data_IF_556529817965
#
_entry.id   IF_556529817965
#
_cell.length_a   1.000
_cell.length_b   1.000
_cell.length_c   1.000
_cell.angle_alpha   90.00
_cell.angle_beta   90.00
_cell.angle_gamma   90.00
#
_symmetry.space_group_name_H-M   'P 1'
#
loop_
_entity.id
_entity.type
_entity.pdbx_description
1 polymer ?
#
# COMPACT_ATOMS: atom_id res chain seq x y z
N UNK A 1 47.54 7.16 60.24
CA UNK A 1 47.77 7.90 59.25
C UNK A 1 46.48 8.42 58.79
N UNK A 2 46.47 10.00 58.97
CA UNK A 2 45.20 10.93 58.31
C UNK A 2 45.26 11.10 56.88
N UNK A 3 44.27 10.92 56.53
CA UNK A 3 44.00 11.51 55.09
C UNK A 3 42.57 12.51 55.25
N UNK A 4 43.02 14.09 55.01
CA UNK A 4 41.28 14.27 55.00
C UNK A 4 41.62 15.26 53.62
N UNK A 5 40.41 15.30 52.91
CA UNK A 5 40.25 16.77 52.08
C UNK A 5 40.98 16.48 50.43
N UNK A 6 39.70 16.30 49.30
CA UNK A 6 38.93 17.31 48.67
C UNK A 6 39.88 17.53 47.31
N UNK A 7 39.76 17.40 46.34
CA UNK A 7 40.28 18.75 45.22
C UNK A 7 39.17 17.67 43.81
N UNK A 8 37.91 18.21 43.60
CA UNK A 8 37.56 19.33 42.72
C UNK A 8 37.86 19.15 41.25
N UNK A 9 37.17 19.42 40.00
CA UNK A 9 37.36 19.98 38.88
C UNK A 9 38.02 19.76 37.64
N UNK A 10 37.51 19.19 36.39
CA UNK A 10 37.93 19.75 34.98
C UNK A 10 37.65 18.56 34.07
N UNK A 11 36.57 18.82 33.23
CA UNK A 11 36.24 18.69 32.16
C UNK A 11 37.05 17.84 30.84
N UNK A 12 35.66 17.19 30.31
CA UNK A 12 36.22 16.96 28.64
C UNK A 12 36.29 15.28 28.69
N UNK A 13 35.94 14.08 27.47
CA UNK A 13 35.35 14.62 26.38
C UNK A 13 34.71 13.02 26.03
N UNK A 14 33.74 12.65 25.77
CA UNK A 14 33.12 12.63 24.37
C UNK A 14 32.00 11.96 24.16
N UNK A 15 31.28 12.39 23.25
CA UNK A 15 29.48 11.91 22.58
C UNK A 15 29.70 10.52 22.06
N UNK A 16 28.61 10.16 22.59
CA UNK A 16 28.09 8.54 22.22
C UNK A 16 26.88 8.27 22.89
N UNK A 17 25.43 8.62 22.39
CA UNK A 17 23.90 8.17 22.64
C UNK A 17 23.34 8.85 21.97
N UNK A 18 22.27 7.87 20.96
CA UNK A 18 21.76 7.57 20.32
C UNK A 18 20.19 8.42 20.36
N UNK A 19 20.47 8.98 18.63
CA UNK A 19 18.94 9.61 18.57
C UNK A 19 17.98 8.80 18.04
N UNK A 20 17.07 8.52 19.29
CA UNK A 20 15.59 8.41 19.46
C UNK A 20 14.88 9.28 18.89
N UNK A 21 14.47 9.01 17.81
CA UNK A 21 13.66 9.28 16.77
C UNK A 21 12.25 9.02 17.19
N UNK A 22 11.39 10.26 18.28
CA UNK A 22 10.05 10.02 18.41
C UNK A 22 8.85 10.99 17.75
N UNK A 23 8.29 10.66 16.77
CA UNK A 23 7.09 10.65 15.82
C UNK A 23 6.43 11.55 16.81
N UNK A 24 6.41 12.95 17.11
CA UNK A 24 5.06 13.49 17.61
C UNK A 24 4.37 14.54 16.69
N UNK A 25 2.98 13.90 16.53
CA UNK A 25 2.47 14.68 15.89
C UNK A 25 2.34 15.85 16.57
N UNK A 26 2.62 17.11 15.92
CA UNK A 26 2.33 18.39 16.03
C UNK A 26 1.55 18.66 15.54
N UNK A 27 0.52 19.17 16.01
CA UNK A 27 -0.81 20.05 15.81
C UNK A 27 -0.48 21.68 16.11
N UNK A 28 -1.14 22.25 14.86
CA UNK A 28 -0.12 23.61 14.98
C UNK A 28 -1.08 24.47 13.72
N UNK A 29 -1.50 25.25 14.50
CA UNK A 29 -2.39 26.48 13.59
C UNK A 29 -0.87 27.66 13.50
N UNK A 30 -1.14 27.90 12.10
CA UNK A 30 -0.69 28.90 11.38
C UNK A 30 0.04 30.21 11.84
N UNK A 31 1.22 30.26 10.82
CA UNK A 31 1.63 31.00 9.96
C UNK A 31 2.44 30.75 8.83
N UNK A 32 2.41 31.18 8.03
CA UNK A 32 3.12 31.38 6.37
C UNK A 32 4.26 31.53 6.64
N UNK A 33 5.43 30.57 5.63
CA UNK A 33 6.51 31.61 5.01
C UNK A 33 6.54 31.19 3.27
N UNK A 34 6.49 32.22 2.64
CA UNK A 34 7.11 32.16 1.59
C UNK A 34 7.97 31.45 0.66
N UNK A 35 8.25 29.86 0.62
CA UNK A 35 9.46 29.29 0.17
C UNK A 35 8.63 28.46 -0.74
N UNK A 36 9.45 28.17 -2.21
CA UNK A 36 8.85 26.93 -3.34
C UNK A 36 8.63 25.98 -3.06
N UNK A 37 7.73 25.00 -2.59
CA UNK A 37 7.87 23.58 -2.53
C UNK A 37 7.34 23.04 -4.12
N UNK A 38 8.40 22.48 -4.69
CA UNK A 38 7.14 21.88 -5.69
C UNK A 38 6.46 21.25 -5.55
N UNK A 39 5.09 20.89 -5.49
CA UNK A 39 3.93 20.61 -5.38
C UNK A 39 3.89 20.05 -7.00
N UNK A 40 4.18 18.41 -6.74
CA UNK A 40 4.16 17.92 -7.91
C UNK A 40 2.37 17.44 -7.62
N UNK A 41 1.90 18.45 -8.19
CA UNK A 41 0.47 18.41 -8.65
C UNK A 41 0.76 17.14 -9.64
N UNK A 42 -0.14 16.50 -9.06
CA UNK A 42 -1.04 15.90 -10.02
C UNK A 42 -1.87 16.20 -11.28
N UNK A 43 -0.45 17.00 -12.24
CA UNK A 43 -1.29 17.26 -13.68
C UNK A 43 -1.18 15.72 -14.38
N UNK A 44 -1.68 15.05 -14.71
CA UNK A 44 -2.84 15.49 -16.45
C UNK A 44 -3.86 15.05 -16.42
N UNK A 45 -4.91 15.34 -16.75
CA UNK A 45 -6.18 14.45 -16.89
C UNK A 45 -6.11 12.89 -17.78
N UNK A 46 -6.58 12.27 -17.20
CA UNK A 46 -7.34 10.90 -17.56
C UNK A 46 -7.41 11.25 -18.97
N UNK A 47 -6.64 11.29 -19.88
CA UNK A 47 -7.60 10.36 -21.04
C UNK A 47 -8.45 9.45 -20.30
N UNK A 48 -9.53 9.25 -20.32
CA UNK A 48 -10.41 8.28 -20.27
C UNK A 48 -10.58 7.77 -21.50
N UNK A 49 -9.78 6.80 -21.25
CA UNK A 49 -9.67 5.76 -22.47
C UNK A 49 -11.16 4.94 -22.73
N UNK A 50 -11.09 5.90 -24.30
CA UNK A 50 -12.65 5.66 -24.21
C UNK A 50 -13.24 3.81 -23.60
N UNK A 51 -14.20 3.58 -23.09
CA UNK A 51 -14.27 2.24 -22.39
C UNK A 51 -15.01 1.86 -23.32
N UNK A 52 -15.56 1.89 -24.44
CA UNK A 52 -16.17 1.50 -25.50
C UNK A 52 -15.81 1.85 -26.46
N UNK A 53 -15.63 0.68 -27.76
CA UNK A 53 -15.54 0.86 -29.17
C UNK A 53 -16.35 -0.03 -29.91
N UNK A 54 -16.54 0.63 -30.83
CA UNK A 54 -17.83 -0.43 -31.81
C UNK A 54 -16.85 -1.89 -32.45
N UNK A 55 -17.98 -2.69 -32.41
CA UNK A 55 -17.68 -4.35 -33.02
C UNK A 55 -16.44 -4.24 -33.88
N UNK A 56 -16.74 -3.28 -34.75
CA UNK A 56 -16.01 -3.12 -36.35
C UNK A 56 -14.32 -2.94 -35.35
N UNK A 57 -14.44 -1.49 -34.60
CA UNK A 57 -13.28 -1.05 -34.26
C UNK A 57 -12.27 -2.10 -33.41
N UNK A 58 -13.11 -2.96 -32.48
CA UNK A 58 -12.24 -3.92 -31.72
C UNK A 58 -11.77 -4.96 -32.72
N UNK A 59 -12.79 -5.03 -33.72
CA UNK A 59 -12.14 -5.71 -34.64
C UNK A 59 -10.76 -5.94 -35.17
N UNK A 60 -10.72 -4.64 -35.89
CA UNK A 60 -9.66 -3.39 -36.69
C UNK A 60 -8.41 -3.81 -35.74
N UNK A 61 -8.82 -3.33 -33.95
CA UNK A 61 -7.74 -3.50 -32.79
C UNK A 61 -6.87 -5.08 -32.89
N UNK A 62 -7.91 -5.78 -32.55
CA UNK A 62 -7.13 -7.50 -32.31
C UNK A 62 -6.64 -7.79 -33.47
N UNK A 63 -7.05 -7.53 -35.36
CA UNK A 63 -6.41 -7.53 -36.23
C UNK A 63 -4.91 -7.05 -36.05
N UNK A 64 -5.21 -5.71 -35.89
CA UNK A 64 -3.56 -5.08 -35.30
C UNK A 64 -2.61 -5.62 -34.28
N UNK A 65 -3.23 -6.03 -33.00
CA UNK A 65 -2.66 -6.67 -32.33
C UNK A 65 -2.07 -8.08 -32.19
N UNK A 66 -3.01 -8.36 -33.38
CA UNK A 66 -2.36 -10.22 -33.77
C UNK A 66 -1.31 -10.15 -35.01
N UNK A 67 -1.22 -9.48 -35.43
CA UNK A 67 -0.63 -9.24 -36.59
C UNK A 67 0.94 -8.52 -35.80
N UNK A 68 0.86 -8.16 -34.35
CA UNK A 68 2.09 -7.66 -33.95
C UNK A 68 2.74 -9.05 -33.00
N UNK A 69 2.04 -9.34 -32.71
CA UNK A 69 1.76 -10.43 -31.89
C UNK A 69 2.62 -12.28 -32.24
N UNK A 70 4.22 -11.86 -32.17
CA UNK A 70 4.95 -13.25 -32.76
C UNK A 70 4.23 -14.25 -31.92
N UNK A 71 3.51 -14.33 -31.06
CA UNK A 71 3.67 -16.01 -30.52
C UNK A 71 2.32 -16.20 -30.18
N UNK A 72 1.81 -17.14 -30.05
CA UNK A 72 0.25 -18.42 -29.84
C UNK A 72 -0.75 -17.09 -28.68
N UNK A 73 -0.07 -16.38 -28.35
CA UNK A 73 -1.03 -15.50 -27.21
C UNK A 73 -1.51 -14.36 -28.19
N UNK A 74 -2.50 -14.55 -28.95
CA UNK A 74 -3.47 -13.92 -30.05
C UNK A 74 -4.74 -13.65 -29.19
N UNK A 75 -5.60 -12.34 -29.84
CA UNK A 75 -6.68 -12.23 -29.02
C UNK A 75 -7.89 -13.02 -30.44
N UNK A 76 -9.01 -13.03 -29.41
CA UNK A 76 -10.02 -13.67 -30.52
C UNK A 76 -11.35 -13.21 -30.52
N UNK A 77 -11.83 -12.50 -31.30
CA UNK A 77 -13.54 -11.96 -31.11
C UNK A 77 -14.03 -12.79 -31.00
N UNK A 78 -15.06 -13.11 -30.61
CA UNK A 78 -16.08 -14.51 -30.64
C UNK A 78 -17.64 -13.29 -31.53
N UNK A 79 -18.26 -14.08 -32.30
CA UNK A 79 -19.49 -13.94 -32.38
C UNK A 79 -20.82 -12.72 -31.41
N UNK A 80 -20.31 -13.10 -30.18
CA UNK A 80 -21.35 -12.23 -28.82
C UNK A 80 -20.68 -10.88 -29.08
N UNK A 81 -19.48 -10.54 -29.95
CA UNK A 81 -19.05 -9.02 -29.43
C UNK A 81 -18.10 -9.23 -28.39
N UNK A 82 -17.90 -10.16 -27.59
CA UNK A 82 -17.03 -10.43 -26.29
C UNK A 82 -15.35 -11.16 -27.16
N UNK A 83 -14.61 -10.54 -26.48
CA UNK A 83 -13.32 -11.12 -27.09
C UNK A 83 -12.63 -11.39 -26.10
N UNK A 84 -11.66 -12.56 -26.16
CA UNK A 84 -10.88 -13.56 -25.31
C UNK A 84 -9.37 -12.95 -25.66
N UNK A 85 -8.43 -13.01 -24.62
CA UNK A 85 -6.80 -13.08 -24.92
C UNK A 85 -5.98 -13.02 -23.72
N UNK A 86 -4.87 -12.82 -24.21
CA UNK A 86 -4.07 -13.36 -22.68
C UNK A 86 -3.65 -12.02 -21.81
N UNK A 87 -3.26 -11.94 -20.51
CA UNK A 87 -2.29 -11.58 -19.98
C UNK A 87 -1.47 -11.35 -19.39
N UNK A 88 -0.49 -10.94 -19.19
CA UNK A 88 0.58 -11.18 -18.41
C UNK A 88 0.49 -10.20 -16.96
N UNK A 89 0.60 -10.35 -15.77
CA UNK A 89 0.52 -10.23 -14.93
C UNK A 89 2.07 -10.21 -14.32
N UNK A 90 2.78 -9.74 -13.22
CA UNK A 90 3.99 -9.53 -12.76
C UNK A 90 3.56 -10.16 -11.19
N UNK A 91 3.94 -11.25 -10.55
CA UNK A 91 3.59 -11.06 -8.95
C UNK A 91 4.78 -10.44 -8.19
N UNK A 92 4.37 -9.14 -7.40
CA UNK A 92 5.23 -8.44 -6.88
C UNK A 92 4.56 -8.27 -5.35
N UNK A 93 4.79 -9.66 -4.62
CA UNK A 93 4.18 -9.67 -3.12
C UNK A 93 5.28 -9.89 -2.57
N UNK A 94 5.17 -8.94 -1.17
CA UNK A 94 6.20 -9.03 -0.42
C UNK A 94 6.19 -9.75 0.73
N UNK A 95 5.60 -10.88 1.12
CA UNK A 95 4.91 -11.51 2.46
C UNK A 95 5.08 -12.96 2.08
N UNK A 96 5.04 -13.21 3.53
CA UNK A 96 4.76 -15.33 3.58
C UNK A 96 3.25 -15.12 3.30
N UNK A 97 3.32 -16.05 2.24
CA UNK A 97 2.23 -16.62 1.91
C UNK A 97 1.53 -17.51 2.65
N UNK A 98 0.39 -17.04 3.63
CA UNK A 98 -0.48 -18.63 4.14
C UNK A 98 -0.77 -19.12 3.14
N UNK A 99 -0.41 -20.36 2.93
CA UNK A 99 -1.56 -21.67 2.16
C UNK A 99 -2.08 -21.94 2.82
N UNK A 100 -3.31 -22.49 2.87
CA UNK A 100 -4.44 -23.61 2.97
C UNK A 100 -4.21 -25.30 2.55
N UNK A 101 -3.19 -25.21 3.64
CA UNK A 101 -2.23 -27.06 3.86
C UNK A 101 -3.31 -27.41 3.58
N UNK A 102 -2.97 -29.10 2.65
CA UNK A 102 -4.33 -29.58 2.46
C UNK A 102 -4.47 -31.12 3.84
N UNK A 103 -3.78 -30.68 4.76
CA UNK A 103 -4.06 -31.60 5.66
C UNK A 103 -4.85 -31.67 6.82
N UNK A 104 -5.98 -32.25 7.00
CA UNK A 104 -6.67 -32.02 8.39
C UNK A 104 -6.40 -33.13 9.11
N UNK A 105 -5.25 -32.08 10.06
CA UNK A 105 -5.06 -32.14 11.35
C UNK A 105 -6.48 -32.71 12.22
N UNK A 106 -6.39 -33.64 13.18
CA UNK A 106 -7.20 -33.81 13.90
C UNK A 106 -7.20 -33.47 15.02
N UNK A 107 -8.22 -32.12 14.79
CA UNK A 107 -8.63 -30.97 16.17
C UNK A 107 -9.25 -29.46 15.16
N UNK A 108 -9.25 -29.33 14.24
CA UNK A 108 -10.31 -28.66 13.54
C UNK A 108 -9.80 -27.70 13.01
N UNK A 109 -8.59 -26.95 13.69
CA UNK A 109 -7.76 -25.93 13.09
C UNK A 109 -6.91 -26.26 11.88
N UNK A 110 -6.78 -25.68 10.76
CA UNK A 110 -6.17 -25.71 9.50
C UNK A 110 -5.11 -24.38 9.94
N UNK A 111 -3.42 -25.21 9.98
CA UNK A 111 -2.28 -25.06 9.86
C UNK A 111 -2.33 -24.76 8.32
N UNK A 112 -1.90 -23.31 8.39
CA UNK A 112 -1.22 -22.14 7.33
C UNK A 112 0.43 -22.69 7.06
N UNK A 113 0.42 -23.39 6.20
CA UNK A 113 2.50 -23.36 5.56
C UNK A 113 2.49 -21.80 5.18
N UNK A 114 3.55 -21.22 5.51
CA UNK A 114 3.85 -20.00 4.56
C UNK A 114 4.68 -20.24 3.52
N UNK A 115 4.25 -20.25 2.41
CA UNK A 115 5.57 -20.24 1.63
C UNK A 115 6.22 -19.43 1.01
N UNK A 116 7.02 -19.02 0.62
CA UNK A 116 7.66 -17.78 -0.53
C UNK A 116 7.26 -17.83 -1.82
N UNK A 117 6.26 -17.00 -2.28
CA UNK A 117 6.19 -16.73 -3.90
C UNK A 117 7.75 -16.26 -4.49
N UNK A 118 8.45 -16.64 -5.62
CA UNK A 118 9.45 -15.80 -5.87
C UNK A 118 8.72 -14.83 -6.46
N UNK A 119 9.95 -13.23 -5.52
CA UNK A 119 9.50 -12.64 -6.43
C UNK A 119 9.97 -12.04 -8.46
N UNK A 120 9.01 -11.47 -8.61
CA UNK A 120 8.74 -10.88 -9.78
C UNK A 120 8.00 -12.66 -10.92
N UNK A 121 7.69 -13.35 -10.58
CA UNK A 121 6.89 -14.66 -10.68
C UNK A 121 5.91 -14.13 -12.19
N UNK A 122 6.04 -14.07 -12.98
CA UNK A 122 5.05 -13.78 -14.43
C UNK A 122 3.88 -14.63 -14.46
N UNK A 123 3.04 -14.46 -14.49
CA UNK A 123 1.75 -15.27 -14.45
C UNK A 123 0.84 -14.74 -15.95
N UNK A 124 0.66 -15.34 -16.83
CA UNK A 124 -0.15 -15.69 -18.06
C UNK A 124 -1.39 -16.32 -18.00
N UNK A 125 -2.21 -15.54 -17.98
CA UNK A 125 -3.91 -15.50 -17.81
C UNK A 125 -4.48 -15.07 -19.22
N UNK A 126 -5.59 -16.14 -19.61
CA UNK A 126 -6.38 -15.93 -20.18
C UNK A 126 -7.55 -15.94 -20.29
N UNK A 127 -8.25 -14.41 -20.08
CA UNK A 127 -9.51 -13.74 -20.09
C UNK A 127 -9.81 -13.17 -20.90
N UNK A 128 -11.38 -13.29 -20.67
CA UNK A 128 -12.23 -12.61 -21.68
C UNK A 128 -12.41 -10.89 -21.67
N UNK A 129 -12.80 -9.95 -22.15
CA UNK A 129 -13.48 -8.90 -21.92
C UNK A 129 -13.85 -8.24 -21.34
N UNK A 130 -14.99 -8.87 -20.59
CA UNK A 130 -15.72 -8.87 -19.30
C UNK A 130 -15.16 -9.04 -18.28
N UNK A 131 -13.72 -9.61 -18.26
CA UNK A 131 -12.57 -10.27 -17.13
C UNK A 131 -12.64 -8.23 -16.15
N UNK A 132 -13.13 -8.23 -14.90
CA UNK A 132 -12.15 -6.91 -14.11
C UNK A 132 -10.83 -7.45 -13.47
N UNK A 133 -10.50 -6.02 -13.11
CA UNK A 133 -9.20 -6.34 -12.24
C UNK A 133 -9.48 -7.44 -10.97
N UNK A 134 -10.38 -6.86 -10.28
CA UNK A 134 -10.84 -7.58 -9.05
C UNK A 134 -11.07 -8.97 -9.91
N UNK A 135 -11.90 -9.18 -10.94
CA UNK A 135 -11.87 -11.07 -10.94
C UNK A 135 -10.40 -11.62 -11.22
N UNK A 136 -9.53 -10.84 -11.89
CA UNK A 136 -7.84 -11.10 -11.94
C UNK A 136 -7.33 -11.46 -10.73
N UNK A 137 -7.30 -10.19 -9.64
CA UNK A 137 -6.58 -10.33 -8.88
C UNK A 137 -7.22 -11.69 -8.09
N UNK A 138 -8.14 -12.00 -7.74
CA UNK A 138 -8.99 -13.24 -7.25
C UNK A 138 -8.38 -14.36 -7.78
N UNK A 139 -8.57 -14.47 -9.11
CA UNK A 139 -7.99 -15.55 -10.11
C UNK A 139 -6.65 -16.11 -9.85
N UNK A 140 -5.73 -14.91 -9.36
CA UNK A 140 -4.38 -14.58 -8.88
C UNK A 140 -4.14 -15.33 -8.16
N UNK A 141 -4.41 -14.65 -6.87
CA UNK A 141 -4.77 -15.10 -5.66
C UNK A 141 -5.12 -16.47 -4.65
N UNK A 142 -6.16 -17.21 -5.84
CA UNK A 142 -6.55 -18.36 -5.82
C UNK A 142 -5.63 -19.23 -6.11
N UNK A 143 -5.22 -18.93 -7.67
CA UNK A 143 -4.36 -20.15 -8.36
C UNK A 143 -2.98 -19.94 -7.36
N UNK A 144 -2.22 -19.10 -6.48
CA UNK A 144 -1.22 -19.10 -6.27
C UNK A 144 -1.19 -19.51 -4.49
N UNK A 145 -2.94 -19.87 -4.15
CA UNK A 145 -2.97 -20.16 -2.17
C UNK A 145 -3.23 -19.23 -1.72
N UNK A 146 -3.15 -17.98 -1.97
CA UNK A 146 -3.15 -16.97 -1.43
C UNK A 146 -4.58 -17.09 -0.24
N UNK A 147 -4.22 -16.96 1.18
CA UNK A 147 -5.52 -17.20 2.01
C UNK A 147 -5.71 -15.38 2.73
N UNK A 148 -5.14 -14.42 1.76
CA UNK A 148 -5.36 -13.28 2.38
C UNK A 148 -6.78 -12.32 1.81
N UNK A 149 -6.86 -11.35 2.31
CA UNK A 149 -8.09 -10.95 1.92
C UNK A 149 -7.58 -10.18 0.52
N UNK A 150 -8.41 -10.08 -0.72
CA UNK A 150 -8.47 -9.78 -1.79
C UNK A 150 -8.01 -8.38 -2.00
N UNK A 151 -8.83 -7.49 -1.13
CA UNK A 151 -8.95 -6.08 -1.13
C UNK A 151 -7.08 -5.45 -0.51
N UNK A 152 -6.44 -6.58 0.12
CA UNK A 152 -5.10 -6.36 0.29
C UNK A 152 -4.01 -5.97 -1.16
N UNK A 153 -4.41 -6.56 -2.22
CA UNK A 153 -4.00 -6.70 -3.13
C UNK A 153 -4.57 -5.77 -3.89
N UNK A 154 -3.70 -4.82 -5.22
CA UNK A 154 -4.39 -4.04 -5.73
C UNK A 154 -3.49 -4.43 -7.40
N UNK A 155 -3.77 -4.25 -8.52
CA UNK A 155 -3.21 -4.33 -9.81
C UNK A 155 -2.91 -2.99 -10.62
N UNK A 156 -1.64 -3.00 -10.47
CA UNK A 156 -1.06 -1.79 -11.04
C UNK A 156 -1.05 -1.82 -12.99
N UNK A 157 -1.06 -0.53 -13.56
CA UNK A 157 -0.85 -0.19 -15.02
C UNK A 157 0.48 0.02 -14.58
N UNK A 158 1.83 -0.70 -15.53
CA UNK A 158 2.72 0.54 -16.23
C UNK A 158 3.14 0.40 -17.38
N UNK A 159 2.82 1.90 -17.52
CA UNK A 159 3.17 2.44 -18.77
C UNK A 159 4.75 3.11 -19.00
N UNK A 160 5.22 3.12 -19.85
CA UNK A 160 6.31 3.91 -20.42
C UNK A 160 5.62 5.20 -21.37
N UNK A 161 6.35 6.42 -20.85
CA UNK A 161 5.63 7.34 -21.80
C UNK A 161 7.14 8.24 -22.06
N UNK A 162 7.65 8.93 -22.87
CA UNK A 162 8.53 9.93 -23.11
C UNK A 162 9.74 9.58 -22.13
N UNK A 163 10.14 8.34 -22.26
CA UNK A 163 11.30 7.55 -21.81
C UNK A 163 10.98 7.45 -19.96
N UNK A 164 9.90 7.82 -19.42
CA UNK A 164 9.31 7.78 -17.96
C UNK A 164 8.37 6.36 -17.64
N UNK A 165 8.86 6.17 -16.52
CA UNK A 165 7.81 4.86 -16.48
C UNK A 165 6.66 5.06 -15.63
N UNK A 166 5.48 5.47 -15.89
CA UNK A 166 4.47 5.58 -14.81
C UNK A 166 3.37 4.40 -14.70
N UNK A 167 3.49 4.12 -13.04
CA UNK A 167 2.85 3.44 -12.33
C UNK A 167 1.68 3.66 -11.46
N UNK A 168 0.44 3.14 -12.19
CA UNK A 168 -0.68 3.63 -11.54
C UNK A 168 -1.76 2.16 -11.34
N UNK A 169 -2.69 2.54 -10.43
CA UNK A 169 -3.41 1.74 -9.73
C UNK A 169 -4.63 1.91 -10.69
N UNK A 170 -4.87 0.16 -10.69
CA UNK A 170 -6.09 -0.04 -11.62
C UNK A 170 -7.56 -0.48 -10.81
N UNK A 171 -8.82 0.72 -11.29
CA UNK A 171 -9.79 0.45 -10.13
C UNK A 171 -10.41 -0.68 -10.65
N UNK A 172 -11.03 -1.31 -9.55
CA UNK A 172 -11.74 -3.04 -9.46
C UNK A 172 -12.62 -2.85 -10.73
N UNK A 173 -13.32 -2.03 -11.57
CA UNK A 173 -13.85 -2.37 -12.69
C UNK A 173 -13.15 -2.05 -13.71
N UNK A 174 -12.52 -1.68 -13.67
CA UNK A 174 -11.38 -1.76 -15.07
C UNK A 174 -11.14 -3.48 -15.67
N UNK A 175 -10.82 -3.24 -17.19
CA UNK A 175 -10.95 -4.15 -18.19
C UNK A 175 -9.78 -4.33 -18.55
N UNK A 176 -8.74 -5.39 -17.72
CA UNK A 176 -7.38 -5.13 -18.25
C UNK A 176 -6.96 -5.59 -19.35
N UNK A 177 -7.67 -6.97 -19.97
CA UNK A 177 -7.78 -7.04 -21.69
C UNK A 177 -8.34 -6.23 -22.70
N UNK A 178 -9.14 -5.30 -21.97
CA UNK A 178 -9.53 -4.00 -22.64
C UNK A 178 -8.10 -3.33 -22.51
N UNK A 179 -7.59 -2.87 -22.09
CA UNK A 179 -6.51 -1.89 -21.78
C UNK A 179 -5.27 -2.36 -22.31
N UNK A 180 -5.07 -4.02 -22.64
CA UNK A 180 -4.29 -4.70 -23.32
C UNK A 180 -4.41 -4.52 -25.15
N UNK A 181 -5.38 -4.71 -25.09
CA UNK A 181 -5.90 -4.80 -26.47
C UNK A 181 -5.16 -2.96 -27.13
N UNK A 182 -5.84 -1.97 -26.11
CA UNK A 182 -5.11 -0.68 -26.74
C UNK A 182 -4.21 -0.13 -26.93
N UNK A 183 -3.33 -0.65 -25.47
CA UNK A 183 -1.62 -0.56 -25.64
C UNK A 183 -1.05 -1.33 -26.77
N UNK A 184 -1.45 -2.21 -26.84
CA UNK A 184 -0.25 -3.22 -28.00
C UNK A 184 -0.13 -4.58 -27.17
N UNK A 185 0.79 -5.28 -27.74
CA UNK A 185 1.44 -6.67 -27.28
C UNK A 185 2.54 -6.66 -26.98
N UNK A 186 3.02 -5.58 -27.01
CA UNK A 186 4.35 -5.04 -26.46
C UNK A 186 4.34 -4.91 -24.97
N UNK A 187 5.22 -5.18 -23.80
CA UNK A 187 5.79 -5.59 -22.49
C UNK A 187 6.03 -4.48 -21.77
N UNK A 188 6.71 -3.05 -23.04
CA UNK A 188 7.35 -2.32 -22.20
C UNK A 188 6.55 -0.96 -22.61
N UNK A 189 5.57 -1.08 -23.39
CA UNK A 189 4.25 -0.08 -23.34
C UNK A 189 3.73 0.03 -22.00
N UNK A 190 3.10 -1.60 -22.18
CA UNK A 190 2.04 -1.79 -20.84
C UNK A 190 2.72 -3.19 -20.08
N UNK A 191 2.89 -2.93 -18.62
CA UNK A 191 2.84 -4.47 -17.91
C UNK A 191 1.89 -4.25 -16.70
N UNK A 192 1.55 -4.93 -16.28
CA UNK A 192 0.61 -5.50 -15.18
C UNK A 192 1.36 -5.73 -13.70
N UNK A 193 1.65 -5.55 -13.13
CA UNK A 193 1.73 -5.70 -11.63
C UNK A 193 0.82 -5.89 -10.71
N UNK A 194 0.72 -6.96 -9.92
CA UNK A 194 -0.03 -7.05 -8.80
C UNK A 194 1.19 -7.03 -7.65
N UNK A 195 0.34 -6.00 -7.03
CA UNK A 195 1.14 -5.66 -5.87
C UNK A 195 0.26 -5.72 -4.38
N UNK A 196 0.80 -5.71 -3.47
CA UNK A 196 0.50 -5.51 -1.78
C UNK A 196 0.01 -4.28 -1.44
N UNK A 197 -1.06 -3.37 -1.27
CA UNK A 197 -1.41 -2.17 -1.15
C UNK A 197 -1.00 -2.36 0.31
N UNK A 198 -0.12 -1.19 0.61
CA UNK A 198 0.26 -0.80 2.06
C UNK A 198 -1.09 0.31 2.53
N UNK A 199 -2.12 -0.12 1.68
CA UNK A 199 -3.28 1.50 2.40
C UNK A 199 -2.85 1.67 3.90
N UNK A 200 -2.52 2.55 4.57
CA UNK A 200 -2.85 2.47 5.86
C UNK A 200 -4.73 3.13 6.03
N UNK A 201 -5.27 3.22 4.99
CA UNK A 201 -6.76 3.24 4.79
C UNK A 201 -7.31 1.24 5.01
N UNK A 202 -7.58 1.30 6.04
CA UNK A 202 -8.86 0.35 6.37
C UNK A 202 -9.96 -0.11 5.40
N UNK A 203 -9.95 -1.43 4.83
CA UNK A 203 -11.07 -1.45 4.50
C UNK A 203 -12.25 -1.76 5.27
N UNK A 204 -12.75 -0.91 5.90
CA UNK A 204 -13.73 -1.02 7.27
C UNK A 204 -15.05 -1.68 6.66
N UNK A 205 -15.45 -1.75 5.55
CA UNK A 205 -16.68 -2.35 4.90
C UNK A 205 -16.15 -4.30 5.18
N UNK A 206 -14.98 -4.25 5.03
CA UNK A 206 -14.92 -5.87 5.69
C UNK A 206 -14.99 -6.50 6.65
N UNK A 207 -15.50 -5.63 7.52
CA UNK A 207 -15.75 -6.19 8.87
C UNK A 207 -17.10 -6.52 9.55
N UNK A 208 -17.43 -6.83 10.16
CA UNK A 208 -18.20 -7.56 10.60
C UNK A 208 -18.67 -6.42 11.52
N UNK A 209 -20.29 -5.45 11.88
CA UNK A 209 -20.51 -4.42 13.07
C UNK A 209 -20.33 -4.99 14.51
N UNK A 210 -20.11 -6.53 14.51
CA UNK A 210 -19.62 -6.62 16.34
C UNK A 210 -17.85 -5.93 16.14
N UNK A 211 -17.20 -6.18 14.90
CA UNK A 211 -15.88 -6.43 15.32
C UNK A 211 -15.32 -4.65 14.64
N UNK A 212 -16.34 -3.96 14.30
CA UNK A 212 -16.10 -2.40 13.93
C UNK A 212 -16.42 -1.67 15.36
N UNK A 213 -17.31 -2.01 15.94
CA UNK A 213 -17.63 -1.82 17.24
C UNK A 213 -16.34 -2.03 18.49
N UNK A 214 -15.69 -3.24 18.43
CA UNK A 214 -14.69 -3.51 19.55
C UNK A 214 -13.67 -2.25 18.68
N UNK A 215 -13.18 -2.13 17.75
CA UNK A 215 -12.10 -1.20 16.82
C UNK A 215 -12.63 0.08 17.66
N UNK A 216 -14.01 0.51 17.48
CA UNK A 216 -14.09 2.02 18.39
C UNK A 216 -13.77 1.73 19.82
N UNK A 217 -14.35 1.00 20.66
CA UNK A 217 -14.19 0.63 22.36
C UNK A 217 -12.58 0.74 22.30
N UNK A 218 -11.77 0.65 21.42
CA UNK A 218 -10.41 -0.06 21.63
C UNK A 218 -9.78 1.56 21.64
N UNK A 219 -9.90 2.14 20.14
CA UNK A 219 -9.42 3.63 19.58
C UNK A 219 -10.05 4.29 20.96
N UNK A 220 -10.93 4.43 21.49
CA UNK A 220 -11.70 5.23 22.74
C UNK A 220 -10.86 4.80 23.77
N UNK A 221 -10.47 3.97 24.13
CA UNK A 221 -9.80 3.70 25.46
C UNK A 221 -8.16 4.25 25.32
N UNK A 222 -7.47 4.00 23.83
CA UNK A 222 -6.00 4.76 23.63
C UNK A 222 -6.48 5.76 23.29
N UNK A 223 -7.60 6.71 23.25
CA UNK A 223 -7.79 8.25 23.42
C UNK A 223 -7.49 8.60 24.51
N UNK A 224 -8.60 7.98 25.91
CA UNK A 224 -8.70 7.75 26.97
C UNK A 224 -6.97 8.05 27.85
N UNK A 225 -6.52 7.01 27.13
CA UNK A 225 -5.21 6.75 28.16
C UNK A 225 -3.90 7.81 27.53
N UNK A 226 -4.02 8.10 26.40
CA UNK A 226 -3.65 9.57 25.74
C UNK A 226 -3.55 10.71 26.50
N UNK A 227 -5.12 11.03 26.49
CA UNK A 227 -5.25 12.33 27.36
C UNK A 227 -4.21 12.20 28.40
N UNK A 228 -5.29 11.48 29.10
CA UNK A 228 -4.39 11.05 30.71
C UNK A 228 -3.03 11.44 31.02
N UNK A 229 -2.55 10.77 29.97
CA UNK A 229 -1.03 11.19 29.50
C UNK A 229 -0.49 12.42 29.99
N UNK A 230 -1.08 13.15 28.64
CA UNK A 230 -0.83 14.68 28.81
C UNK A 230 -1.27 15.33 29.78
N UNK A 231 -1.91 15.23 30.42
CA UNK A 231 -2.33 15.77 31.50
C UNK A 231 -1.98 15.79 32.48
N UNK A 232 -1.38 14.23 32.97
CA UNK A 232 -0.28 14.14 34.23
C UNK A 232 1.19 14.76 33.62
N UNK A 233 1.52 14.70 32.01
CA UNK A 233 2.78 15.29 31.90
C UNK A 233 2.84 16.77 32.14
N UNK A 234 1.35 17.71 31.31
CA UNK A 234 1.20 18.68 32.34
C UNK A 234 1.29 19.62 33.77
N UNK A 235 0.65 18.48 34.26
CA UNK A 235 0.77 18.68 35.82
C UNK A 235 1.91 18.68 36.16
N UNK A 236 2.79 17.68 36.07
CA UNK A 236 4.29 17.92 36.82
C UNK A 236 5.20 18.89 35.82
N UNK A 237 4.78 19.04 34.68
CA UNK A 237 5.83 20.55 34.24
C UNK A 237 5.58 21.72 35.00
N UNK A 238 3.84 21.95 35.15
CA UNK A 238 3.37 22.88 36.22
C UNK A 238 3.62 23.03 37.75
N UNK A 239 3.73 21.70 38.03
CA UNK A 239 3.94 21.87 39.51
C UNK A 239 6.05 22.21 39.38
N UNK A 240 6.89 21.85 38.55
CA UNK A 240 8.04 21.91 38.29
C UNK A 240 8.42 23.27 38.12
N UNK A 241 7.69 23.94 37.13
CA UNK A 241 7.40 25.82 37.72
C UNK A 241 7.23 26.28 38.15
N UNK A 242 6.07 25.98 39.50
CA UNK A 242 5.95 26.57 40.77
C UNK A 242 6.85 26.52 41.36
N UNK A 243 7.48 25.04 41.90
CA UNK A 243 8.64 24.90 42.48
C UNK A 243 9.87 25.90 42.16
N UNK A 244 10.48 25.98 41.07
CA UNK A 244 11.13 26.99 40.71
C UNK A 244 10.63 28.43 40.62
N UNK A 245 9.27 29.21 40.55
CA UNK A 245 8.91 29.87 40.81
C UNK A 245 9.34 30.69 42.70
N UNK A 246 9.02 29.52 43.54
CA UNK A 246 9.04 29.91 45.05
C UNK A 246 10.52 29.94 45.52
N UNK A 247 11.41 29.08 44.76
CA UNK A 247 12.75 28.77 45.09
C UNK A 247 13.35 30.56 44.34
N UNK A 248 12.97 30.88 43.40
CA UNK A 248 13.53 32.46 42.99
C UNK A 248 12.76 33.79 43.94
N UNK A 249 12.03 32.91 44.56
CA UNK A 249 11.16 34.26 45.63
C UNK A 249 11.61 34.28 47.21
N UNK A 250 12.71 33.54 47.17
CA UNK A 250 12.75 33.26 48.45
C UNK A 250 13.93 34.55 49.10
N UNK A 251 14.21 35.80 49.62
CA UNK A 251 15.44 36.72 49.55
C UNK A 251 16.51 35.69 50.55
N UNK A 252 17.47 35.88 50.36
CA UNK A 252 18.67 35.74 51.03
C UNK A 252 18.74 36.63 52.55
#
# INVERSE_FOLDING_TARGET
MTWNSTMSSGYSSLEEDSEEYFFTARTSFFKKPTGKVTDSKDVEKEREVRTEFSREEIQQKIDQYNSLTRDYLKMTLNPTGVFTGFVKVMMDLRRPVTVRGGQRAAGGATMGEAFYLPRGVINTLHISSENTVKQVIMALLNKFTVADNPAKYALYKRCCRDEQVYVCKLADVEKPLFLRLVAGPDLDTLSFVLREQQTGEVMWDAFSIPELRNFLRILDKEEQEQKEAIIRRYEVCRQRLQEAMMAVGSPS
#
